data_IF_290589730904
#
_entry.id   IF_290589730904
#
_cell.length_a   1.000
_cell.length_b   1.000
_cell.length_c   1.000
_cell.angle_alpha   90.00
_cell.angle_beta   90.00
_cell.angle_gamma   90.00
#
_symmetry.space_group_name_H-M   'P 1'
#
loop_
_entity.id
_entity.type
_entity.pdbx_description
1 polymer ?
#
# COMPACT_ATOMS: atom_id res chain seq x y z
N UNK A 1 8.11 -7.48 -25.26
CA UNK A 1 8.93 -8.05 -24.55
C UNK A 1 8.45 -8.27 -23.31
N UNK A 2 8.39 -6.84 -22.61
CA UNK A 2 8.30 -6.79 -21.17
C UNK A 2 7.39 -7.01 -20.41
N UNK A 3 6.40 -7.59 -20.93
CA UNK A 3 5.02 -8.21 -20.39
C UNK A 3 5.75 -9.70 -19.58
N UNK A 4 5.96 -10.42 -20.63
CA UNK A 4 6.44 -11.95 -20.99
C UNK A 4 7.95 -11.56 -19.35
N UNK A 5 8.62 -11.02 -19.39
CA UNK A 5 9.73 -11.07 -18.76
C UNK A 5 9.08 -10.91 -17.34
N UNK A 6 8.27 -10.01 -17.51
CA UNK A 6 7.51 -9.74 -15.64
C UNK A 6 6.73 -11.13 -15.25
N UNK A 7 6.28 -11.35 -15.90
CA UNK A 7 5.32 -12.69 -15.73
C UNK A 7 6.62 -14.11 -15.34
N UNK A 8 7.61 -14.08 -15.91
CA UNK A 8 8.25 -14.91 -15.53
C UNK A 8 9.41 -14.61 -14.50
N UNK A 9 9.91 -13.50 -14.08
CA UNK A 9 10.47 -13.39 -13.27
C UNK A 9 10.01 -12.97 -12.29
N UNK A 10 8.28 -12.46 -11.89
CA UNK A 10 7.87 -12.51 -10.80
C UNK A 10 7.83 -14.10 -10.14
N UNK A 11 7.51 -14.57 -10.26
CA UNK A 11 7.72 -16.45 -9.70
C UNK A 11 8.60 -16.30 -9.05
N UNK A 12 8.86 -16.54 -7.88
CA UNK A 12 9.56 -17.22 -6.31
C UNK A 12 9.95 -18.16 -6.79
N UNK A 13 11.26 -18.63 -6.81
CA UNK A 13 11.96 -19.42 -6.94
C UNK A 13 11.99 -20.66 -5.55
N UNK A 14 11.46 -20.26 -4.16
CA UNK A 14 11.27 -21.33 -3.61
C UNK A 14 9.86 -20.62 -2.75
N UNK A 15 9.67 -21.73 -2.10
CA UNK A 15 7.90 -21.86 -1.37
C UNK A 15 8.25 -20.89 0.22
N UNK A 16 9.29 -20.56 0.27
CA UNK A 16 10.22 -19.79 1.70
C UNK A 16 9.16 -18.47 2.17
N UNK A 17 8.56 -18.14 0.98
CA UNK A 17 8.14 -16.44 1.26
C UNK A 17 6.48 -17.19 2.09
N UNK A 18 5.75 -18.72 0.94
CA UNK A 18 4.90 -18.72 1.08
C UNK A 18 4.46 -19.89 2.59
N UNK A 19 5.42 -20.23 3.18
CA UNK A 19 6.14 -21.27 4.10
C UNK A 19 6.10 -19.56 5.40
N UNK A 20 6.05 -18.75 5.16
CA UNK A 20 6.02 -17.43 6.22
C UNK A 20 4.67 -17.09 6.39
N UNK A 21 4.06 -16.88 5.24
CA UNK A 21 2.69 -16.54 5.16
C UNK A 21 1.97 -17.65 5.93
N UNK A 22 1.77 -18.90 5.54
CA UNK A 22 1.22 -19.77 6.85
C UNK A 22 1.63 -19.58 8.03
N UNK A 23 3.28 -19.77 8.50
CA UNK A 23 3.38 -19.70 9.87
C UNK A 23 2.70 -18.71 10.55
N UNK A 24 2.42 -17.31 9.87
CA UNK A 24 1.94 -16.43 10.73
C UNK A 24 0.18 -16.53 10.52
N UNK A 25 -0.20 -17.26 9.86
CA UNK A 25 -1.85 -17.68 9.30
C UNK A 25 -2.25 -18.56 10.36
N UNK A 26 -1.42 -19.76 11.08
CA UNK A 26 -1.12 -20.76 11.81
C UNK A 26 -1.49 -20.08 13.45
N UNK A 27 -0.50 -19.08 13.44
CA UNK A 27 -0.59 -18.42 14.81
C UNK A 27 -1.73 -17.86 14.94
N UNK A 28 -2.85 -17.07 14.09
CA UNK A 28 -4.10 -16.84 14.36
C UNK A 28 -5.29 -17.58 14.41
N UNK A 29 -5.11 -18.88 13.40
CA UNK A 29 -5.92 -20.19 13.54
C UNK A 29 -5.91 -20.76 14.64
N UNK A 30 -4.72 -21.20 15.16
CA UNK A 30 -4.31 -22.28 16.01
C UNK A 30 -5.03 -21.99 17.53
N UNK A 31 -5.76 -23.03 17.90
CA UNK A 31 -6.49 -22.97 19.04
C UNK A 31 -5.71 -22.58 20.40
N UNK A 32 -4.52 -22.66 20.55
CA UNK A 32 -3.60 -22.34 21.42
C UNK A 32 -3.94 -20.78 21.76
N UNK A 33 -4.20 -19.93 21.50
CA UNK A 33 -4.08 -18.74 21.30
C UNK A 33 -5.11 -17.64 20.22
N UNK A 34 -5.80 -18.06 19.77
CA UNK A 34 -6.81 -17.28 19.13
C UNK A 34 -8.20 -17.64 18.40
N UNK A 35 -7.96 -19.36 17.90
CA UNK A 35 -9.11 -20.19 17.44
C UNK A 35 -9.82 -18.94 16.17
N UNK A 36 -9.09 -18.23 15.34
CA UNK A 36 -10.07 -17.27 14.92
C UNK A 36 -10.58 -18.18 13.57
N UNK A 37 -11.71 -17.40 12.90
CA UNK A 37 -12.40 -17.99 11.63
C UNK A 37 -11.32 -18.10 10.92
N UNK A 38 -11.25 -19.15 10.22
CA UNK A 38 -9.81 -19.17 8.62
C UNK A 38 -10.08 -17.86 7.76
N UNK A 39 -11.11 -17.42 7.34
CA UNK A 39 -11.84 -16.61 6.24
C UNK A 39 -11.30 -15.29 6.87
N UNK A 40 -11.54 -15.07 7.92
CA UNK A 40 -11.40 -13.80 8.98
C UNK A 40 -9.92 -14.02 9.08
N UNK A 41 -8.91 -14.60 9.30
CA UNK A 41 -7.93 -14.88 9.87
C UNK A 41 -6.82 -14.27 8.08
N UNK A 42 -7.29 -14.98 6.77
CA UNK A 42 -6.84 -14.59 5.74
C UNK A 42 -7.37 -13.22 5.61
N UNK A 43 -8.51 -12.52 5.62
CA UNK A 43 -8.77 -11.18 5.63
C UNK A 43 -7.56 -10.22 6.39
N UNK A 44 -7.30 -10.41 7.51
CA UNK A 44 -6.72 -9.95 8.36
C UNK A 44 -5.40 -9.83 8.18
N UNK A 45 -4.67 -11.17 7.52
CA UNK A 45 -3.61 -11.41 7.02
C UNK A 45 -3.27 -10.75 5.65
N UNK A 46 -4.05 -10.88 5.11
CA UNK A 46 -3.78 -10.22 3.40
C UNK A 46 -4.06 -8.36 4.10
N UNK A 47 -4.82 -8.11 4.64
CA UNK A 47 -4.41 -6.07 4.94
C UNK A 47 -3.06 -6.05 6.18
N UNK A 48 -2.70 -6.69 6.98
CA UNK A 48 -1.76 -6.84 7.36
C UNK A 48 0.25 -6.70 6.46
N UNK A 49 -0.67 -7.40 5.58
CA UNK A 49 1.07 -7.71 4.45
C UNK A 49 0.67 -6.56 3.71
N UNK A 50 -0.12 -6.12 3.10
CA UNK A 50 -0.15 -4.68 2.31
C UNK A 50 -0.11 -2.84 3.21
N UNK A 51 -0.45 -3.26 4.36
CA UNK A 51 -0.51 -2.45 4.76
C UNK A 51 0.43 -0.93 4.52
N UNK A 52 2.04 -1.41 4.32
CA UNK A 52 2.50 -0.53 4.63
C UNK A 52 3.04 0.14 2.75
N UNK A 53 2.55 -0.65 2.14
CA UNK A 53 1.95 -0.42 0.78
C UNK A 53 0.62 0.91 0.59
N UNK A 54 -0.32 0.43 1.28
CA UNK A 54 -0.79 1.07 1.36
C UNK A 54 -0.74 2.80 2.31
N UNK A 55 -0.04 2.73 3.04
CA UNK A 55 0.43 3.84 3.97
C UNK A 55 1.06 4.52 2.55
N UNK A 56 1.90 3.91 2.09
CA UNK A 56 3.06 4.66 1.29
C UNK A 56 2.13 5.40 0.00
N UNK A 57 1.13 4.70 -0.47
CA UNK A 57 0.24 5.12 -1.75
C UNK A 57 -1.03 6.57 -0.80
N UNK A 58 -1.09 6.59 0.46
CA UNK A 58 -2.10 7.31 1.78
C UNK A 58 -1.04 8.89 1.48
N UNK A 59 0.33 8.54 2.03
CA UNK A 59 1.42 9.69 1.71
C UNK A 59 1.81 10.42 0.87
N UNK A 60 2.02 9.14 -0.54
CA UNK A 60 1.98 10.28 -1.80
C UNK A 60 0.91 10.86 -2.39
N UNK A 61 -0.15 10.13 -2.14
CA UNK A 61 -1.76 11.03 -2.63
C UNK A 61 -1.48 12.06 -1.62
N UNK A 62 -1.64 12.32 0.05
CA UNK A 62 -1.80 13.77 0.41
C UNK A 62 -0.02 14.64 0.30
N UNK A 63 0.84 14.40 0.00
CA UNK A 63 1.98 15.28 -0.87
C UNK A 63 1.75 15.75 -1.98
N UNK A 64 0.98 14.82 -3.01
CA UNK A 64 0.68 14.90 -4.25
C UNK A 64 -0.38 16.18 -4.14
N UNK A 65 -1.51 16.19 -3.22
CA UNK A 65 -2.59 17.60 -2.89
C UNK A 65 -2.04 18.58 -2.14
N UNK A 66 -1.05 18.37 -1.41
CA UNK A 66 -0.37 19.39 -0.71
C UNK A 66 0.24 20.65 -2.06
N UNK A 67 1.06 19.74 -2.83
CA UNK A 67 1.48 20.37 -4.11
C UNK A 67 0.81 21.37 -5.17
N UNK A 68 -0.47 21.12 -4.97
CA UNK A 68 -1.80 21.35 -5.72
C UNK A 68 -1.80 22.80 -5.29
N UNK A 69 -2.08 23.05 -3.95
CA UNK A 69 -2.51 24.38 -3.30
C UNK A 69 -0.92 25.38 -3.66
N UNK A 70 0.14 24.56 -3.65
CA UNK A 70 1.32 26.27 -3.84
C UNK A 70 0.88 26.64 -5.15
N UNK A 71 0.44 26.22 -6.21
CA UNK A 71 0.04 26.43 -7.51
C UNK A 71 -0.81 27.47 -7.74
N UNK A 72 -1.37 28.07 -6.93
CA UNK A 72 -2.80 29.26 -7.06
C UNK A 72 -2.29 30.48 -6.22
N UNK A 73 -1.63 31.02 -6.19
CA UNK A 73 -0.73 31.84 -4.79
C UNK A 73 -0.50 32.89 -5.70
N UNK A 74 -0.14 32.33 -6.93
CA UNK A 74 0.92 34.08 -7.92
C UNK A 74 0.14 34.46 -8.73
N UNK A 75 -1.26 34.29 -8.98
CA UNK A 75 -1.93 35.70 -9.38
C UNK A 75 -2.96 36.31 -8.82
N UNK A 76 -2.53 37.49 -8.51
CA UNK A 76 -2.92 38.70 -7.34
C UNK A 76 -2.31 39.73 -7.02
N UNK A 77 -1.12 40.07 -8.03
CA UNK A 77 -1.11 41.59 -7.73
C UNK A 77 -0.77 42.87 -8.76
N UNK A 78 -1.64 42.87 -9.61
CA UNK A 78 -1.19 44.16 -10.38
C UNK A 78 -2.04 45.43 -9.56
N UNK A 79 -1.39 46.39 -9.43
CA UNK A 79 -2.56 47.56 -8.91
C UNK A 79 -2.89 48.76 -9.73
N UNK A 80 -4.05 49.13 -10.08
CA UNK A 80 -4.74 49.78 -11.13
C UNK A 80 -3.54 51.26 -11.62
N UNK A 81 -3.38 51.76 -12.81
CA UNK A 81 -3.17 52.68 -13.20
C UNK A 81 -3.66 53.89 -12.53
N UNK A 82 -3.13 54.65 -11.84
CA UNK A 82 -3.16 56.18 -11.86
C UNK A 82 -3.08 57.36 -13.21
N UNK A 83 -4.44 57.72 -12.97
CA UNK A 83 -5.00 59.13 -14.15
C UNK A 83 -3.88 59.61 -14.29
#
# INVERSE_FOLDING_TARGET
MSSLAKAYLSIQATSAPSERVFSAASMLIEKRRNRLDPELAGKMLFVAQNWDLHEKHLQDMLLAAAEQQEGEEVQGSEPPAAK
#
